data_IF_933879817173
#
_entry.id   IF_933879817173
#
_cell.length_a   1.000
_cell.length_b   1.000
_cell.length_c   1.000
_cell.angle_alpha   90.00
_cell.angle_beta   90.00
_cell.angle_gamma   90.00
#
_symmetry.space_group_name_H-M   'P 1'
#
loop_
_entity.id
_entity.type
_entity.pdbx_description
1 polymer ?
#
# COMPACT_ATOMS: atom_id res chain seq x y z
N UNK A 1 2.30 20.62 -13.07
CA UNK A 1 1.38 20.11 -12.03
C UNK A 1 2.20 20.28 -10.76
N UNK A 2 1.40 20.76 -9.91
CA UNK A 2 1.78 21.38 -8.76
C UNK A 2 0.36 21.00 -7.27
N UNK A 3 0.64 19.99 -6.69
CA UNK A 3 -0.03 19.35 -5.63
C UNK A 3 -0.33 20.36 -4.31
N UNK A 4 -1.93 20.98 -4.34
CA UNK A 4 -2.56 21.91 -2.82
C UNK A 4 -2.33 21.01 -1.59
N UNK A 5 -1.97 21.56 -0.46
CA UNK A 5 -2.30 21.45 0.32
C UNK A 5 -3.25 20.28 0.59
N UNK A 6 -4.56 20.91 0.51
CA UNK A 6 -5.67 20.02 0.78
C UNK A 6 -6.02 18.68 -0.07
N UNK A 7 -5.10 18.39 -0.94
CA UNK A 7 -4.94 17.35 -1.67
C UNK A 7 -3.81 16.54 -0.92
N UNK A 8 -3.22 16.79 -0.52
CA UNK A 8 -1.71 16.18 0.60
C UNK A 8 -2.29 15.35 1.73
N UNK A 9 -3.48 16.41 2.10
CA UNK A 9 -4.34 16.45 2.93
C UNK A 9 -5.04 14.98 3.08
N UNK A 10 -5.99 14.99 1.89
CA UNK A 10 -6.97 14.00 1.81
C UNK A 10 -6.11 13.04 0.96
N UNK A 11 -4.77 12.65 0.69
CA UNK A 11 -3.67 11.68 0.30
C UNK A 11 -3.62 10.93 1.77
N UNK A 12 -2.96 11.57 2.47
CA UNK A 12 -2.51 11.31 3.67
C UNK A 12 -3.71 10.39 4.75
N UNK A 13 -5.01 11.06 5.44
CA UNK A 13 -5.89 10.50 5.83
C UNK A 13 -6.79 9.94 5.06
N UNK A 14 -7.21 10.04 3.86
CA UNK A 14 -8.22 8.96 3.32
C UNK A 14 -7.68 8.23 2.39
N UNK A 15 -6.34 8.04 1.93
CA UNK A 15 -6.33 7.18 1.05
C UNK A 15 -4.72 6.38 1.29
N UNK A 16 -3.97 6.88 2.44
CA UNK A 16 -2.48 6.15 2.79
C UNK A 16 -2.82 5.59 4.47
N UNK A 17 -3.74 6.41 5.01
CA UNK A 17 -4.23 6.19 6.53
C UNK A 17 -2.61 6.63 7.23
N UNK A 18 -2.03 7.56 6.87
CA UNK A 18 -0.63 8.30 7.72
C UNK A 18 -0.64 9.76 7.97
N UNK A 19 -0.55 9.89 9.26
CA UNK A 19 -0.91 10.89 9.86
C UNK A 19 0.75 12.12 9.52
N UNK A 20 0.48 12.85 8.35
CA UNK A 20 0.93 13.84 8.17
C UNK A 20 0.83 15.43 8.92
N UNK A 21 2.01 16.17 9.13
CA UNK A 21 1.61 17.45 10.16
C UNK A 21 2.74 18.14 9.25
N UNK A 22 3.45 18.01 8.67
CA UNK A 22 4.80 18.59 8.26
C UNK A 22 4.08 19.35 6.82
N UNK A 23 4.52 20.97 6.80
CA UNK A 23 3.97 21.40 5.84
C UNK A 23 4.70 21.10 4.74
N UNK A 24 6.35 21.11 5.09
CA UNK A 24 7.56 20.52 4.22
C UNK A 24 6.81 19.91 2.90
N UNK A 25 6.02 18.31 3.05
CA UNK A 25 5.40 17.57 2.45
C UNK A 25 5.23 18.07 1.19
N UNK A 26 4.69 19.00 1.11
CA UNK A 26 3.89 20.26 -0.57
C UNK A 26 5.38 19.99 -1.43
N UNK A 27 6.52 20.88 -0.67
CA UNK A 27 7.12 20.92 -1.77
C UNK A 27 8.22 20.37 -2.04
N UNK A 28 8.15 19.19 -1.26
CA UNK A 28 9.35 17.64 -1.62
C UNK A 28 8.48 17.20 -2.59
N UNK A 29 7.06 16.78 -2.53
CA UNK A 29 6.39 16.08 -3.18
C UNK A 29 5.93 17.11 -4.34
N UNK A 30 6.18 18.06 -4.27
CA UNK A 30 6.22 18.67 -5.73
C UNK A 30 7.47 18.88 -6.95
N UNK A 31 8.27 18.75 -6.13
CA UNK A 31 9.88 18.36 -6.43
C UNK A 31 9.71 17.09 -7.12
N UNK A 32 9.38 16.13 -6.02
CA UNK A 32 9.19 14.78 -6.99
C UNK A 32 8.52 14.66 -8.14
N UNK A 33 7.18 15.50 -8.06
CA UNK A 33 6.27 15.04 -9.24
C UNK A 33 7.30 16.04 -10.71
N UNK A 34 7.46 16.89 -10.58
CA UNK A 34 8.41 17.75 -11.70
C UNK A 34 9.39 16.70 -12.26
N UNK A 35 10.40 15.89 -10.91
CA UNK A 35 11.13 15.18 -11.69
C UNK A 35 10.39 13.97 -12.17
N UNK A 36 9.08 13.27 -12.01
CA UNK A 36 8.73 12.44 -12.88
C UNK A 36 8.60 12.71 -13.75
N UNK A 37 7.55 14.49 -14.23
CA UNK A 37 7.54 14.77 -15.21
C UNK A 37 8.50 15.08 -16.59
N UNK A 38 9.37 14.57 -16.55
CA UNK A 38 10.89 14.17 -17.59
C UNK A 38 10.40 13.09 -18.34
N UNK A 39 9.55 12.07 -17.49
CA UNK A 39 9.17 11.05 -18.28
C UNK A 39 7.96 11.50 -19.56
N UNK A 40 7.53 12.10 -19.52
CA UNK A 40 6.85 12.83 -20.58
C UNK A 40 7.57 13.46 -21.75
N UNK A 41 9.03 13.24 -21.75
CA UNK A 41 9.71 13.51 -23.09
C UNK A 41 9.66 12.50 -24.00
N UNK A 42 9.44 11.16 -23.40
CA UNK A 42 9.48 10.02 -24.05
C UNK A 42 8.42 9.45 -25.07
N UNK A 43 8.27 9.20 -26.01
CA UNK A 43 6.86 8.97 -26.73
C UNK A 43 6.85 7.28 -26.45
N UNK A 44 5.68 6.71 -25.41
CA UNK A 44 5.50 5.89 -25.53
C UNK A 44 4.44 5.29 -26.34
N UNK A 45 3.53 6.17 -27.27
CA UNK A 45 2.36 5.64 -28.21
C UNK A 45 2.75 4.52 -28.89
N UNK A 46 1.84 3.27 -28.93
CA UNK A 46 1.99 1.95 -28.75
C UNK A 46 2.62 0.84 -28.35
N UNK A 47 3.58 1.12 -27.41
CA UNK A 47 4.27 0.05 -26.51
C UNK A 47 3.94 -0.11 -25.67
N UNK A 48 3.46 -1.62 -25.31
CA UNK A 48 2.79 -2.11 -24.05
C UNK A 48 3.41 -1.99 -22.92
N UNK A 49 2.44 -1.59 -21.94
CA UNK A 49 2.87 -2.06 -20.47
C UNK A 49 3.68 -3.17 -19.98
N UNK A 50 5.29 -2.64 -19.59
CA UNK A 50 5.81 -3.95 -18.88
C UNK A 50 4.65 -4.79 -17.57
N UNK A 51 4.32 -5.71 -17.06
CA UNK A 51 3.83 -5.88 -15.98
C UNK A 51 4.72 -6.28 -15.58
N UNK A 52 5.57 -7.55 -15.55
CA UNK A 52 6.63 -8.24 -15.07
C UNK A 52 7.67 -8.48 -15.88
N UNK A 53 8.81 -8.45 -15.91
CA UNK A 53 10.19 -8.99 -16.41
C UNK A 53 10.00 -9.90 -17.27
N UNK A 54 9.61 -11.04 -16.32
CA UNK A 54 9.76 -12.79 -16.58
C UNK A 54 8.46 -12.62 -17.32
N UNK A 55 7.78 -13.24 -18.46
CA UNK A 55 6.88 -13.94 -18.95
C UNK A 55 6.45 -15.10 -17.91
N UNK A 56 5.41 -14.55 -17.52
CA UNK A 56 4.87 -15.90 -16.75
C UNK A 56 3.07 -15.98 -16.83
N UNK A 57 2.76 -17.09 -17.32
CA UNK A 57 1.64 -17.55 -17.51
C UNK A 57 0.38 -17.65 -15.74
N UNK A 58 -0.78 -17.33 -15.76
CA UNK A 58 -1.53 -17.97 -15.05
C UNK A 58 -1.37 -19.25 -14.09
N UNK A 59 -0.66 -19.10 -13.05
CA UNK A 59 -0.55 -20.33 -12.73
C UNK A 59 -1.56 -20.41 -11.59
N UNK A 60 -1.98 -21.79 -11.52
CA UNK A 60 -3.23 -22.09 -10.76
C UNK A 60 -2.73 -22.97 -9.36
N UNK A 61 -3.61 -23.02 -8.03
CA UNK A 61 -3.29 -23.73 -7.24
C UNK A 61 -4.23 -24.69 -7.15
N UNK A 62 -3.57 -25.99 -6.79
CA UNK A 62 -4.71 -26.58 -6.24
C UNK A 62 -5.30 -26.74 -5.30
N UNK A 63 -6.80 -27.40 -5.26
CA UNK A 63 -7.74 -27.43 -4.33
C UNK A 63 -7.69 -28.13 -3.37
N UNK A 64 -6.70 -28.30 -2.34
CA UNK A 64 -5.93 -29.50 -1.70
C UNK A 64 -5.68 -28.22 -0.42
N UNK A 65 -6.14 -29.44 0.94
CA UNK A 65 -5.95 -29.24 1.99
C UNK A 65 -4.32 -29.07 2.21
N UNK A 66 -3.35 -27.94 2.42
CA UNK A 66 -2.38 -27.93 3.23
C UNK A 66 -2.32 -28.04 4.61
N UNK A 67 -1.43 -28.90 5.35
CA UNK A 67 -1.52 -29.21 6.69
C UNK A 67 -0.63 -27.99 7.25
N UNK A 68 -1.17 -26.87 8.14
CA UNK A 68 -0.74 -26.13 8.37
C UNK A 68 0.31 -26.58 9.53
N UNK A 69 1.24 -26.00 9.51
CA UNK A 69 2.76 -26.18 10.69
C UNK A 69 2.94 -25.06 11.95
N UNK A 70 1.76 -24.42 11.72
CA UNK A 70 1.65 -23.34 12.82
C UNK A 70 0.37 -23.74 13.80
N UNK A 71 0.86 -23.06 15.13
CA UNK A 71 -0.18 -23.02 16.24
C UNK A 71 -1.22 -21.72 16.10
N UNK A 72 -1.96 -21.39 16.43
CA UNK A 72 -2.76 -20.29 16.90
C UNK A 72 -2.09 -19.42 17.93
N UNK A 73 -1.59 -20.07 19.53
CA UNK A 73 -0.61 -19.50 20.27
C UNK A 73 0.39 -18.67 19.28
N UNK A 74 0.88 -19.49 18.44
CA UNK A 74 2.37 -18.41 17.80
C UNK A 74 1.73 -17.54 16.70
N UNK A 75 0.94 -17.29 16.19
CA UNK A 75 0.02 -16.45 15.44
C UNK A 75 -0.67 -15.31 16.31
N UNK A 76 -0.86 -15.82 17.39
CA UNK A 76 -1.16 -14.33 18.27
C UNK A 76 -0.13 -13.54 18.74
N UNK A 77 0.90 -14.40 19.13
CA UNK A 77 2.25 -13.82 19.73
C UNK A 77 3.08 -13.12 18.65
N UNK A 78 2.99 -12.43 17.33
CA UNK A 78 3.06 -11.59 16.49
C UNK A 78 2.15 -10.35 16.33
N UNK A 79 1.52 -10.32 17.76
CA UNK A 79 0.78 -9.35 17.29
C UNK A 79 0.81 -8.08 19.01
N UNK A 80 0.60 -7.54 18.44
CA UNK A 80 1.09 -6.02 19.77
C UNK A 80 -0.24 -5.74 20.09
N UNK A 81 -0.93 -6.11 19.71
CA UNK A 81 -2.76 -5.58 20.53
C UNK A 81 -2.84 -6.58 21.40
N UNK A 82 -3.87 -6.18 22.26
CA UNK A 82 -5.02 -6.72 23.21
C UNK A 82 -5.24 -8.14 22.63
N UNK A 83 -4.91 -9.33 23.14
CA UNK A 83 -6.30 -10.59 22.82
C UNK A 83 -6.62 -10.88 23.56
N UNK A 84 -8.11 -11.03 23.04
CA UNK A 84 -9.13 -11.29 24.06
C UNK A 84 -9.97 -12.60 23.78
N UNK A 85 -10.08 -13.79 24.46
CA UNK A 85 -10.51 -14.57 23.90
C UNK A 85 -9.81 -15.59 22.39
N UNK A 86 -8.84 -15.53 22.23
CA UNK A 86 -8.33 -16.14 21.31
C UNK A 86 -8.30 -15.70 20.02
N UNK A 87 -8.80 -13.67 20.31
CA UNK A 87 -8.64 -12.69 18.79
C UNK A 87 -7.97 -11.85 19.05
N UNK A 88 -7.33 -11.26 17.98
CA UNK A 88 -6.50 -10.07 18.05
C UNK A 88 -8.03 -8.65 18.27
N UNK A 89 -7.80 -8.24 19.96
CA UNK A 89 -9.17 -7.13 20.10
C UNK A 89 -8.43 -5.97 19.56
N UNK A 90 -9.59 -4.99 18.01
CA UNK A 90 -9.55 -3.97 17.69
C UNK A 90 -10.71 -2.99 18.25
N UNK A 91 -10.43 -1.45 17.89
CA UNK A 91 -11.53 -0.59 18.36
C UNK A 91 -12.47 -0.85 17.22
N UNK A 92 -13.59 -0.66 17.70
CA UNK A 92 -15.53 -0.73 17.29
C UNK A 92 -14.97 0.33 16.10
N UNK A 93 -15.07 0.26 15.09
CA UNK A 93 -14.91 0.63 14.03
C UNK A 93 -16.13 1.30 13.32
N UNK A 94 -17.08 1.79 14.20
CA UNK A 94 -18.43 2.19 13.81
C UNK A 94 -18.17 3.80 14.54
N UNK A 95 -18.00 4.68 13.89
CA UNK A 95 -17.94 6.36 13.51
C UNK A 95 -19.03 6.32 13.34
#
# INVERSE_FOLDING_TARGET
MDLTQEQIKKLSKNLSKIETTEPKLVDDLNGILKYVELLNEVDTTGVPQTVSVVESENILRDDEEKVKSVTPQELLACSKQKVVANQIAISNIMK
#
